data_IF_491169863547
#
_entry.id   IF_491169863547
#
_cell.length_a   1.000
_cell.length_b   1.000
_cell.length_c   1.000
_cell.angle_alpha   90.00
_cell.angle_beta   90.00
_cell.angle_gamma   90.00
#
_symmetry.space_group_name_H-M   'P 1'
#
loop_
_entity.id
_entity.type
_entity.pdbx_description
1 polymer ?
#
# COMPACT_ATOMS: atom_id res chain seq x y z
N UNK A 1 4.64 25.04 27.14
CA UNK A 1 3.72 25.45 27.82
C UNK A 1 2.99 24.88 29.48
N UNK A 2 3.58 24.32 29.74
CA UNK A 2 3.43 24.20 31.18
C UNK A 2 4.14 24.51 32.42
N UNK A 3 5.79 24.52 31.92
CA UNK A 3 6.05 25.43 32.99
C UNK A 3 6.06 27.28 32.78
N UNK A 4 5.59 27.41 31.82
CA UNK A 4 4.55 28.75 31.92
C UNK A 4 3.74 29.06 32.95
N UNK A 5 2.66 28.57 32.49
CA UNK A 5 1.37 28.06 32.98
C UNK A 5 1.99 27.64 34.90
N UNK A 6 2.80 27.04 35.23
CA UNK A 6 3.36 27.25 36.98
C UNK A 6 3.54 28.42 36.87
N UNK A 7 4.37 29.21 36.72
CA UNK A 7 5.36 30.16 36.77
C UNK A 7 4.21 31.57 37.21
N UNK A 8 3.23 31.43 36.20
CA UNK A 8 2.25 32.60 35.95
C UNK A 8 1.20 32.19 37.30
N UNK A 9 1.05 30.47 37.33
CA UNK A 9 0.61 30.24 38.87
C UNK A 9 0.77 30.76 40.26
N UNK A 10 2.37 30.39 40.26
CA UNK A 10 2.97 31.02 41.38
C UNK A 10 2.49 32.28 41.80
N UNK A 11 2.96 33.13 40.81
CA UNK A 11 2.89 34.54 40.52
C UNK A 11 1.92 35.32 40.89
N UNK A 12 0.16 34.33 40.39
CA UNK A 12 -0.77 35.01 40.51
C UNK A 12 -1.32 34.51 42.31
N UNK A 13 -0.51 33.35 42.85
CA UNK A 13 -0.79 33.55 44.43
C UNK A 13 0.15 34.34 45.23
N UNK A 14 0.97 34.48 45.02
CA UNK A 14 1.73 35.61 45.87
C UNK A 14 0.81 36.88 46.28
N UNK A 15 0.55 37.12 47.21
CA UNK A 15 -0.12 38.25 48.32
C UNK A 15 0.70 39.70 48.55
N UNK A 16 0.76 40.78 47.75
CA UNK A 16 1.86 41.82 48.33
C UNK A 16 1.57 42.50 49.47
N UNK A 17 2.05 42.97 50.19
CA UNK A 17 1.98 43.73 51.65
C UNK A 17 1.18 44.80 51.11
N UNK A 18 0.83 45.61 50.11
CA UNK A 18 -0.66 46.14 50.08
C UNK A 18 -1.58 45.39 49.66
N UNK A 19 -1.81 44.36 49.64
CA UNK A 19 -2.99 43.32 49.59
C UNK A 19 -3.56 42.62 48.21
N UNK A 20 -2.64 42.84 47.27
CA UNK A 20 -3.05 42.90 45.92
C UNK A 20 -1.81 41.70 45.53
N UNK A 21 -2.33 40.96 44.36
CA UNK A 21 -1.85 39.61 43.72
C UNK A 21 -0.79 40.36 42.61
N UNK A 22 0.29 39.92 43.10
CA UNK A 22 1.72 40.00 41.90
C UNK A 22 1.48 40.11 40.55
N UNK A 23 0.34 39.09 40.48
CA UNK A 23 -0.42 38.84 39.02
C UNK A 23 -1.91 39.21 39.15
N UNK A 24 -1.96 39.90 38.14
CA UNK A 24 -3.65 39.80 37.84
C UNK A 24 -4.35 38.98 37.11
N UNK A 25 -6.01 38.45 37.25
CA UNK A 25 -6.45 37.88 36.46
C UNK A 25 -6.30 38.36 34.85
N UNK A 26 -6.03 39.42 34.15
CA UNK A 26 -5.78 39.21 33.19
C UNK A 26 -4.69 38.62 32.63
N UNK A 27 -3.85 38.86 33.60
CA UNK A 27 -2.50 38.00 32.96
C UNK A 27 -2.23 36.27 33.05
N UNK A 28 -3.19 36.11 34.32
CA UNK A 28 -3.66 34.10 34.10
C UNK A 28 -4.39 34.11 32.75
N UNK A 29 -5.52 34.94 32.45
CA UNK A 29 -6.18 34.88 31.45
C UNK A 29 -5.40 34.90 30.17
N UNK A 30 -4.55 35.29 29.88
CA UNK A 30 -4.14 36.12 28.60
C UNK A 30 -2.91 34.90 28.44
N UNK A 31 -2.26 34.58 29.55
CA UNK A 31 -1.58 33.41 29.40
C UNK A 31 -2.23 32.16 29.04
N UNK A 32 -3.31 31.60 29.30
CA UNK A 32 -3.81 30.07 29.19
C UNK A 32 -4.43 30.34 27.86
N UNK A 33 -4.93 31.60 27.19
CA UNK A 33 -5.15 32.21 25.76
C UNK A 33 -3.97 31.95 25.16
N UNK A 34 -2.90 32.45 25.49
CA UNK A 34 -1.55 32.31 24.60
C UNK A 34 -1.10 30.89 24.49
N UNK A 35 -1.13 30.26 25.44
CA UNK A 35 -0.83 29.08 25.55
C UNK A 35 -1.54 28.03 24.83
N UNK A 36 -3.20 28.07 24.18
CA UNK A 36 -4.29 27.19 23.60
C UNK A 36 -3.79 27.65 22.30
N UNK A 37 -3.60 29.24 21.71
CA UNK A 37 -2.98 29.76 20.36
C UNK A 37 -1.86 28.73 19.79
N UNK A 38 -0.81 28.74 21.17
CA UNK A 38 0.41 28.84 20.05
C UNK A 38 0.48 26.94 20.25
N UNK A 39 -0.38 25.83 21.30
CA UNK A 39 -0.18 25.28 20.97
C UNK A 39 -1.05 24.42 19.76
N UNK A 40 -2.17 25.17 19.33
CA UNK A 40 -3.12 24.44 18.11
C UNK A 40 -2.20 25.14 17.10
N UNK A 41 -1.34 26.39 17.13
CA UNK A 41 -0.43 26.78 15.57
C UNK A 41 0.42 25.83 15.70
N UNK A 42 1.37 25.27 17.02
CA UNK A 42 2.41 24.29 16.67
C UNK A 42 1.83 23.12 16.28
N UNK A 43 0.72 22.79 16.68
CA UNK A 43 0.29 21.63 15.85
C UNK A 43 0.00 21.49 14.43
N UNK A 44 -0.18 22.44 14.01
CA UNK A 44 -0.62 22.69 12.48
C UNK A 44 0.65 22.40 11.71
N UNK A 45 1.69 23.41 12.10
CA UNK A 45 3.08 23.63 11.74
C UNK A 45 3.53 22.45 11.80
N UNK A 46 3.58 21.64 13.35
CA UNK A 46 4.57 20.52 13.07
C UNK A 46 4.21 19.20 12.22
N UNK A 47 2.92 19.04 12.02
CA UNK A 47 2.25 17.99 11.02
C UNK A 47 2.43 18.58 9.92
N UNK A 48 2.83 20.17 9.20
CA UNK A 48 2.75 20.10 8.03
C UNK A 48 4.22 19.53 7.71
N UNK A 49 5.18 20.20 8.45
CA UNK A 49 6.64 19.84 8.66
C UNK A 49 6.68 18.05 8.80
N UNK A 50 5.93 17.53 9.57
CA UNK A 50 6.60 16.03 9.45
C UNK A 50 5.70 15.25 8.04
N UNK A 51 4.61 16.03 7.38
CA UNK A 51 4.28 15.43 5.73
C UNK A 51 5.25 15.36 4.90
N UNK A 52 6.07 16.98 4.80
CA UNK A 52 7.09 17.26 4.11
C UNK A 52 8.10 16.35 4.49
N UNK A 53 8.44 15.94 5.54
CA UNK A 53 10.00 15.15 5.88
C UNK A 53 9.28 13.85 5.26
N UNK A 54 8.08 13.31 5.77
CA UNK A 54 7.79 12.00 5.35
C UNK A 54 8.11 11.98 3.65
N UNK A 55 7.80 12.49 3.23
CA UNK A 55 7.83 12.89 1.77
C UNK A 55 8.97 12.66 0.89
N UNK A 56 9.43 13.86 1.64
CA UNK A 56 11.58 13.81 1.05
C UNK A 56 11.94 13.13 1.93
N UNK A 57 11.63 12.22 2.73
CA UNK A 57 12.23 11.00 3.37
C UNK A 57 12.54 9.46 2.22
N UNK A 58 10.84 9.97 2.11
CA UNK A 58 10.20 9.00 0.87
C UNK A 58 10.71 8.73 -0.20
N UNK A 59 11.12 9.77 -1.05
CA UNK A 59 11.98 10.22 -2.22
C UNK A 59 13.41 10.04 -2.31
N UNK A 60 13.54 10.73 -0.59
CA UNK A 60 15.04 10.36 -1.06
C UNK A 60 15.53 8.64 -0.51
N UNK A 61 14.74 7.85 0.01
CA UNK A 61 15.45 6.07 0.72
C UNK A 61 14.74 5.36 -0.83
N UNK A 62 14.31 5.78 -1.76
CA UNK A 62 14.12 5.41 -3.05
C UNK A 62 15.02 5.77 -4.06
N UNK A 63 15.26 6.76 -3.92
CA UNK A 63 17.05 7.16 -5.14
C UNK A 63 18.28 6.10 -4.46
N UNK A 64 18.06 6.18 -3.04
CA UNK A 64 19.34 5.61 -2.40
C UNK A 64 18.74 3.64 -2.18
N UNK A 65 17.63 2.94 -2.05
CA UNK A 65 17.87 1.68 -1.84
C UNK A 65 18.15 1.34 -3.71
N UNK A 66 18.98 0.31 -3.19
CA UNK A 66 19.42 -0.90 -5.06
C UNK A 66 17.88 -0.86 -5.00
N UNK A 67 17.62 -0.61 -6.76
CA UNK A 67 16.60 -1.17 -7.04
C UNK A 67 16.01 -2.41 -6.56
N UNK A 68 15.04 -2.86 -5.21
CA UNK A 68 14.78 -4.27 -5.44
C UNK A 68 14.49 -4.84 -6.37
N UNK A 69 14.73 -6.24 -6.80
CA UNK A 69 14.91 -6.71 -8.00
C UNK A 69 12.77 -7.59 -8.42
N UNK A 70 12.21 -6.67 -8.83
CA UNK A 70 10.51 -7.02 -8.79
C UNK A 70 10.61 -8.30 -9.00
N UNK A 71 10.11 -8.98 -8.39
CA UNK A 71 9.89 -10.52 -8.62
C UNK A 71 8.25 -10.80 -8.00
N UNK A 72 7.41 -11.57 -9.06
CA UNK A 72 5.97 -11.89 -9.02
C UNK A 72 5.39 -13.50 -9.27
N UNK A 73 5.36 -13.30 -8.33
CA UNK A 73 4.71 -14.89 -7.74
C UNK A 73 3.24 -14.95 -8.08
N UNK A 74 3.22 -15.97 -9.11
CA UNK A 74 1.89 -16.24 -9.61
C UNK A 74 1.32 -18.07 -9.30
N UNK A 75 0.00 -17.92 -7.97
CA UNK A 75 0.14 -19.51 -7.71
C UNK A 75 -1.18 -19.39 -8.58
N UNK A 76 -0.92 -20.81 -9.07
CA UNK A 76 -2.10 -21.68 -10.51
C UNK A 76 -2.46 -22.61 -9.45
N UNK A 77 -3.69 -22.49 -9.32
CA UNK A 77 -4.29 -23.70 -8.46
C UNK A 77 -5.94 -23.66 -9.41
N UNK A 78 -6.41 -22.58 -10.15
CA UNK A 78 -7.57 -22.96 -11.00
C UNK A 78 -7.34 -22.56 -12.52
N UNK A 79 -7.21 -23.46 -13.38
CA UNK A 79 -7.17 -23.70 -14.97
C UNK A 79 -8.03 -22.24 -15.47
N UNK A 80 -8.99 -21.88 -15.01
CA UNK A 80 -9.57 -20.59 -15.84
C UNK A 80 -9.16 -19.68 -15.47
N UNK A 81 -8.17 -19.11 -14.35
CA UNK A 81 -7.64 -18.59 -14.20
C UNK A 81 -6.11 -17.82 -14.80
N UNK A 82 -5.22 -19.08 -14.87
CA UNK A 82 -4.15 -18.76 -14.89
C UNK A 82 -3.87 -17.86 -16.05
N UNK A 83 -4.81 -17.92 -17.75
CA UNK A 83 -4.49 -17.15 -18.53
C UNK A 83 -4.17 -15.53 -18.12
N UNK A 84 -5.61 -15.26 -17.22
CA UNK A 84 -6.03 -13.82 -16.48
C UNK A 84 -4.81 -13.57 -15.67
N UNK A 85 -4.20 -14.26 -14.73
CA UNK A 85 -3.50 -13.91 -13.81
C UNK A 85 -1.83 -13.74 -14.51
N UNK A 86 -1.34 -14.57 -15.67
CA UNK A 86 -0.08 -14.80 -15.87
C UNK A 86 -0.19 -13.36 -17.22
N UNK A 87 -1.28 -13.13 -18.03
CA UNK A 87 -0.78 -11.86 -18.29
C UNK A 87 -1.24 -10.68 -17.57
N UNK A 88 -1.90 -10.51 -16.55
CA UNK A 88 -1.45 -9.43 -15.98
C UNK A 88 -0.51 -9.40 -15.29
N UNK A 89 0.39 -9.85 -15.22
CA UNK A 89 1.52 -10.41 -14.38
C UNK A 89 2.64 -9.93 -15.40
N UNK A 90 2.67 -10.38 -17.07
CA UNK A 90 3.20 -9.62 -17.82
C UNK A 90 2.89 -7.86 -18.33
N UNK A 91 1.96 -7.55 -18.23
CA UNK A 91 1.72 -6.33 -18.35
C UNK A 91 1.86 -5.11 -17.38
N UNK A 92 1.85 -5.65 -15.62
CA UNK A 92 2.54 -4.99 -14.46
C UNK A 92 4.05 -4.68 -14.36
N UNK A 93 4.64 -6.16 -14.83
CA UNK A 93 5.98 -6.52 -14.88
C UNK A 93 6.86 -5.54 -15.25
N UNK A 94 7.99 -5.12 -14.49
CA UNK A 94 9.77 -4.52 -15.33
C UNK A 94 9.98 -5.24 -16.47
N UNK A 95 9.67 -4.46 -18.01
CA UNK A 95 10.31 -4.99 -18.82
C UNK A 95 11.65 -5.15 -19.28
N UNK A 96 12.43 -4.61 -18.36
CA UNK A 96 13.78 -4.25 -18.46
C UNK A 96 14.58 -5.68 -17.52
N UNK A 97 13.16 -6.53 -16.34
CA UNK A 97 14.08 -7.59 -16.02
C UNK A 97 13.53 -8.70 -16.53
N UNK A 98 14.37 -9.91 -16.82
CA UNK A 98 14.15 -10.79 -17.18
C UNK A 98 13.77 -12.09 -16.92
N UNK A 99 13.83 -12.36 -15.67
CA UNK A 99 13.82 -13.49 -14.44
C UNK A 99 12.93 -12.82 -13.04
N UNK A 100 11.91 -12.39 -13.50
CA UNK A 100 11.12 -12.11 -12.49
C UNK A 100 9.46 -12.43 -12.27
N UNK A 101 9.30 -13.23 -13.62
CA UNK A 101 7.89 -14.08 -13.34
C UNK A 101 7.96 -15.56 -12.39
N UNK A 102 7.28 -16.16 -11.33
CA UNK A 102 7.43 -17.07 -10.42
C UNK A 102 5.74 -17.86 -11.03
N UNK A 103 6.27 -19.10 -11.45
CA UNK A 103 4.57 -19.17 -11.23
C UNK A 103 4.52 -20.42 -10.20
N UNK A 104 3.61 -20.92 -9.53
CA UNK A 104 3.74 -21.41 -7.95
C UNK A 104 2.46 -22.45 -8.04
N UNK A 105 2.79 -23.64 -7.81
CA UNK A 105 1.59 -24.71 -7.40
C UNK A 105 1.94 -25.49 -5.87
N UNK A 106 0.66 -25.11 -5.04
CA UNK A 106 0.86 -26.00 -3.59
C UNK A 106 0.28 -26.97 -3.56
N UNK A 107 0.62 -28.37 -3.29
CA UNK A 107 -0.28 -29.46 -3.14
C UNK A 107 -0.25 -29.13 -2.00
N UNK A 108 -1.16 -29.25 -1.04
CA UNK A 108 -1.63 -30.31 0.23
C UNK A 108 -1.20 -31.38 0.89
N UNK A 109 -0.40 -31.24 1.96
CA UNK A 109 0.27 -32.38 2.10
C UNK A 109 0.07 -33.90 2.28
N UNK A 110 -1.25 -33.29 3.46
CA UNK A 110 -2.94 -34.35 3.91
C UNK A 110 -3.46 -34.98 2.90
N UNK A 111 -3.20 -34.13 1.46
CA UNK A 111 -4.49 -34.80 0.48
C UNK A 111 -3.32 -35.29 -0.49
N UNK A 112 -1.80 -35.57 -0.62
CA UNK A 112 -1.23 -35.19 -1.76
C UNK A 112 -1.18 -36.68 -2.45
N UNK A 113 -1.44 -37.15 -3.73
CA UNK A 113 -1.44 -37.90 -4.91
C UNK A 113 -1.17 -37.54 -5.83
N UNK A 114 -0.75 -38.27 -6.55
CA UNK A 114 -0.25 -38.51 -7.91
C UNK A 114 -0.66 -37.63 -9.27
N UNK A 115 -2.15 -37.81 -9.12
CA UNK A 115 -3.16 -36.74 -9.43
C UNK A 115 -3.07 -35.42 -9.92
N UNK A 116 -3.01 -35.04 -8.49
CA UNK A 116 -2.96 -33.79 -7.97
C UNK A 116 -1.37 -32.69 -8.61
N UNK A 117 -0.47 -34.23 -8.45
CA UNK A 117 1.47 -33.54 -8.78
C UNK A 117 0.80 -33.36 -10.61
N UNK A 118 0.20 -34.21 -11.09
CA UNK A 118 0.37 -34.34 -12.36
C UNK A 118 -0.56 -33.06 -12.76
N UNK A 119 -1.71 -32.96 -12.38
CA UNK A 119 -2.67 -31.40 -12.83
C UNK A 119 -1.80 -30.35 -12.38
N UNK A 120 -1.24 -30.52 -11.20
CA UNK A 120 -0.06 -29.13 -10.65
C UNK A 120 1.01 -28.46 -11.55
N UNK A 121 1.59 -29.92 -12.53
CA UNK A 121 2.72 -30.05 -13.33
C UNK A 121 1.81 -29.08 -14.98
N UNK A 122 1.00 -29.63 -15.16
CA UNK A 122 -0.31 -28.98 -16.37
C UNK A 122 -0.26 -27.80 -16.41
N UNK A 123 -0.66 -27.22 -15.01
CA UNK A 123 -0.86 -25.50 -14.68
C UNK A 123 0.23 -24.60 -14.60
N UNK A 124 1.37 -25.36 -14.53
CA UNK A 124 2.44 -24.72 -14.32
C UNK A 124 3.26 -24.73 -15.98
N UNK A 125 3.28 -25.48 -16.57
CA UNK A 125 3.53 -25.99 -18.19
C UNK A 125 2.43 -24.98 -19.07
N UNK A 126 0.64 -24.66 -18.52
CA UNK A 126 0.05 -23.80 -19.09
C UNK A 126 0.56 -22.73 -18.89
N UNK A 127 0.80 -22.28 -17.68
CA UNK A 127 1.78 -20.51 -17.45
C UNK A 127 3.16 -20.20 -18.58
N UNK A 128 3.26 -21.71 -18.12
CA UNK A 128 4.87 -21.24 -19.32
C UNK A 128 4.93 -21.25 -20.53
N UNK A 129 3.93 -21.81 -21.35
CA UNK A 129 3.36 -21.53 -22.49
C UNK A 129 2.79 -20.48 -22.79
N UNK A 130 1.73 -19.70 -21.75
CA UNK A 130 1.63 -18.14 -22.02
C UNK A 130 3.00 -16.83 -21.72
N UNK A 131 3.61 -17.57 -20.68
CA UNK A 131 4.76 -16.05 -20.56
C UNK A 131 5.76 -16.34 -21.81
N UNK A 132 5.75 -17.66 -22.63
CA UNK A 132 6.40 -18.34 -23.66
C UNK A 132 6.51 -17.10 -24.76
N UNK A 133 5.17 -17.43 -25.08
CA UNK A 133 4.42 -16.71 -26.50
C UNK A 133 4.74 -14.67 -26.32
N UNK A 134 4.90 -14.80 -25.35
CA UNK A 134 5.34 -13.01 -24.79
C UNK A 134 6.82 -13.14 -24.95
N UNK A 135 7.88 -14.25 -24.93
CA UNK A 135 9.14 -14.28 -25.00
C UNK A 135 9.85 -13.95 -23.23
N UNK A 136 9.17 -14.22 -22.60
CA UNK A 136 9.36 -14.09 -21.32
C UNK A 136 9.62 -15.19 -20.38
N UNK A 137 10.72 -15.53 -20.22
CA UNK A 137 10.77 -16.50 -18.68
C UNK A 137 10.26 -17.10 -17.68
N UNK A 138 9.40 -18.29 -17.24
CA UNK A 138 8.73 -18.37 -15.79
C UNK A 138 9.60 -19.31 -15.09
N UNK A 139 10.44 -19.11 -14.13
CA UNK A 139 10.52 -20.10 -13.09
C UNK A 139 9.02 -20.78 -12.40
N UNK A 140 8.83 -22.06 -12.70
CA UNK A 140 7.81 -22.54 -12.49
C UNK A 140 8.35 -23.28 -11.27
N UNK A 141 7.60 -24.05 -10.15
CA UNK A 141 7.79 -23.62 -8.62
C UNK A 141 7.01 -25.00 -8.19
N UNK A 142 6.75 -25.94 -7.91
CA UNK A 142 6.03 -26.67 -7.09
C UNK A 142 6.49 -27.46 -5.51
N UNK A 143 5.34 -27.09 -4.87
CA UNK A 143 5.66 -27.26 -3.56
C UNK A 143 4.86 -27.83 -2.47
N UNK A 144 5.18 -28.61 -1.48
CA UNK A 144 4.39 -29.48 -1.15
C UNK A 144 4.12 -28.83 0.66
N UNK A 145 3.34 -27.92 1.36
CA UNK A 145 3.05 -27.79 2.40
C UNK A 145 1.14 -27.90 3.20
N UNK A 146 1.42 -27.21 4.01
CA UNK A 146 0.39 -27.86 5.43
C UNK A 146 -0.63 -26.96 4.79
N UNK A 147 -0.95 -26.26 4.30
CA UNK A 147 -1.96 -25.28 3.39
C UNK A 147 -1.65 -24.40 2.53
N UNK A 148 -2.79 -23.89 1.25
CA UNK A 148 -2.03 -23.30 0.26
C UNK A 148 -1.24 -21.65 0.66
N UNK A 149 -2.01 -21.04 1.58
CA UNK A 149 -1.27 -19.82 1.67
C UNK A 149 -0.12 -20.05 2.74
N UNK A 150 0.41 -20.88 3.46
CA UNK A 150 2.16 -21.01 3.99
C UNK A 150 2.73 -21.70 2.85
N UNK A 151 1.79 -22.18 2.03
CA UNK A 151 2.98 -22.36 0.82
C UNK A 151 4.11 -21.30 -0.26
N UNK A 152 2.82 -19.84 -0.57
CA UNK A 152 3.14 -19.04 -1.01
C UNK A 152 3.92 -17.90 -0.21
N UNK A 153 3.40 -17.88 1.30
CA UNK A 153 3.95 -17.33 2.18
C UNK A 153 5.52 -17.80 2.46
N UNK A 154 5.49 -19.17 2.40
CA UNK A 154 7.25 -19.73 2.12
C UNK A 154 7.97 -19.31 1.19
N UNK A 155 7.16 -19.76 -0.10
CA UNK A 155 7.94 -19.01 -1.36
C UNK A 155 8.53 -18.07 -1.59
N UNK A 156 7.13 -16.93 -1.30
CA UNK A 156 7.81 -15.27 -1.00
C UNK A 156 8.97 -15.34 -0.51
N UNK A 157 8.48 -15.63 0.48
CA UNK A 157 10.01 -15.37 1.61
C UNK A 157 11.41 -16.47 1.07
N UNK A 158 11.02 -17.28 0.67
CA UNK A 158 12.46 -17.90 0.52
C UNK A 158 12.87 -17.42 -0.84
N UNK A 159 11.93 -17.23 -1.62
CA UNK A 159 12.49 -16.46 -3.37
C UNK A 159 12.57 -14.73 -3.10
N UNK A 160 12.40 -14.00 -1.78
CA UNK A 160 12.37 -12.93 -2.24
C UNK A 160 11.23 -12.14 -3.22
N UNK A 161 10.16 -12.24 -2.88
CA UNK A 161 8.83 -12.15 -3.52
C UNK A 161 8.73 -10.53 -3.36
N UNK A 162 8.46 -9.96 -4.33
CA UNK A 162 7.81 -8.69 -4.04
C UNK A 162 6.70 -7.94 -4.12
N UNK A 163 5.87 -9.22 -4.93
CA UNK A 163 4.56 -8.89 -6.09
C UNK A 163 3.73 -10.41 -5.89
N UNK A 164 2.28 -10.84 -5.58
CA UNK A 164 1.78 -11.77 -5.26
C UNK A 164 0.22 -11.40 -5.77
N UNK A 165 0.29 -12.31 -7.00
CA UNK A 165 -0.84 -12.27 -8.25
C UNK A 165 -1.42 -13.19 -7.92
N UNK A 166 -3.16 -13.06 -7.10
CA UNK A 166 -4.32 -14.22 -6.86
C UNK A 166 -5.58 -14.16 -7.46
N UNK A 167 -5.96 -14.93 -8.15
CA UNK A 167 -7.52 -15.31 -8.84
C UNK A 167 -8.42 -14.91 -7.35
N UNK A 168 -8.71 -14.14 -7.57
CA UNK A 168 -10.60 -14.04 -6.73
C UNK A 168 -11.64 -15.00 -7.93
N UNK A 169 -11.77 -16.00 -6.74
CA UNK A 169 -12.99 -17.39 -7.40
C UNK A 169 -14.25 -17.07 -7.56
N UNK A 170 -14.78 -17.17 -9.00
CA UNK A 170 -15.75 -17.01 -9.67
C UNK A 170 -16.94 -17.43 -9.11
N UNK A 171 -17.32 -18.25 -8.04
CA UNK A 171 -18.35 -18.46 -7.60
C UNK A 171 -18.21 -18.32 -6.23
N UNK A 172 -18.47 -16.96 -5.59
CA UNK A 172 -18.70 -16.69 -3.77
C UNK A 172 -20.15 -17.22 -3.68
N UNK A 173 -20.28 -17.85 -3.22
CA UNK A 173 -21.63 -18.15 -2.13
C UNK A 173 -21.56 -16.95 -1.05
N UNK A 174 -22.47 -16.55 -0.84
CA UNK A 174 -22.87 -14.84 -0.18
C UNK A 174 -22.55 -15.56 1.36
N UNK A 175 -21.83 -16.50 2.17
CA UNK A 175 -21.73 -17.24 3.25
C UNK A 175 -20.29 -17.07 3.03
N UNK A 176 -19.49 -17.00 2.57
CA UNK A 176 -17.98 -16.83 2.41
C UNK A 176 -17.29 -15.36 2.16
N UNK A 177 -16.54 -15.16 2.95
CA UNK A 177 -16.03 -14.21 2.76
C UNK A 177 -15.62 -13.47 1.47
N UNK A 178 -15.96 -12.73 0.74
CA UNK A 178 -15.99 -12.20 -0.57
C UNK A 178 -14.20 -12.84 -1.27
N UNK A 179 -13.38 -12.33 -0.33
CA UNK A 179 -11.69 -12.76 -0.79
C UNK A 179 -11.36 -14.15 -0.24
N UNK A 180 -12.41 -14.63 0.47
CA UNK A 180 -11.62 -16.15 1.18
C UNK A 180 -11.21 -16.32 1.79
N UNK A 181 -10.87 -17.33 2.86
CA UNK A 181 -9.84 -17.77 3.68
C UNK A 181 -8.61 -17.64 3.21
N UNK A 182 -8.19 -17.63 1.69
CA UNK A 182 -7.06 -17.89 1.58
C UNK A 182 -6.26 -16.64 1.45
N UNK A 183 -6.88 -15.26 0.76
CA UNK A 183 -6.65 -13.66 0.79
C UNK A 183 -6.05 -13.52 2.35
N UNK A 184 -7.21 -13.71 3.37
CA UNK A 184 -7.38 -13.18 4.60
C UNK A 184 -5.75 -14.01 5.21
N UNK A 185 -5.48 -15.00 4.81
CA UNK A 185 -4.47 -15.97 5.70
C UNK A 185 -3.09 -15.51 4.96
N UNK A 186 -2.98 -14.78 3.51
CA UNK A 186 -2.13 -14.10 2.93
C UNK A 186 -1.79 -13.11 3.60
N UNK A 187 -3.15 -12.10 3.22
CA UNK A 187 -2.68 -10.69 4.07
C UNK A 187 -1.87 -10.42 5.79
N UNK A 188 -2.14 -11.58 6.22
CA UNK A 188 -2.01 -11.85 7.45
C UNK A 188 -0.37 -11.97 7.56
N UNK A 189 0.03 -13.35 6.81
CA UNK A 189 1.28 -13.58 6.75
C UNK A 189 2.23 -13.25 5.78
N UNK A 190 1.93 -12.28 5.14
CA UNK A 190 2.91 -11.37 4.01
C UNK A 190 2.83 -9.83 3.69
N UNK A 191 3.55 -8.97 4.04
CA UNK A 191 3.62 -7.50 3.85
C UNK A 191 3.90 -7.03 2.76
N UNK A 192 3.86 -8.19 1.37
CA UNK A 192 4.60 -7.40 0.12
C UNK A 192 3.31 -6.96 0.01
N UNK A 193 3.35 -6.67 -1.72
CA UNK A 193 2.44 -6.22 -2.42
C UNK A 193 1.34 -7.65 -2.62
N UNK A 194 0.07 -7.55 -2.78
CA UNK A 194 -0.64 -8.57 -2.74
C UNK A 194 -2.00 -8.26 -3.74
N UNK A 195 -2.00 -8.53 -5.13
CA UNK A 195 -2.93 -8.42 -5.62
C UNK A 195 -3.98 -9.58 -6.24
N UNK A 196 -5.37 -9.36 -6.01
CA UNK A 196 -6.58 -10.23 -6.15
C UNK A 196 -7.43 -9.78 -6.97
N UNK A 197 -7.08 -10.39 -8.10
CA UNK A 197 -7.64 -10.18 -9.23
C UNK A 197 -8.94 -10.94 -9.95
N UNK A 198 -9.92 -10.35 -10.32
CA UNK A 198 -10.57 -11.03 -11.41
C UNK A 198 -10.93 -10.49 -12.54
N UNK A 199 -11.10 -11.46 -13.78
CA UNK A 199 -11.52 -11.07 -14.95
C UNK A 199 -12.40 -11.39 -15.42
N UNK A 200 -13.41 -10.40 -16.23
CA UNK A 200 -14.35 -11.00 -17.13
C UNK A 200 -14.75 -11.36 -18.59
N UNK A 201 -13.40 -10.51 -19.23
CA UNK A 201 -13.08 -10.37 -20.52
C UNK A 201 -11.30 -10.15 -20.49
N UNK A 202 -10.63 -10.32 -21.77
CA UNK A 202 -9.67 -10.54 -22.02
C UNK A 202 -8.70 -9.24 -21.90
N UNK A 203 -7.71 -9.02 -20.48
CA UNK A 203 -7.04 -7.94 -20.29
C UNK A 203 -6.50 -7.19 -21.71
N UNK A 204 -6.27 -7.52 -22.45
CA UNK A 204 -5.92 -6.69 -23.72
C UNK A 204 -7.28 -6.22 -24.47
N UNK A 205 -8.53 -6.23 -24.09
CA UNK A 205 -9.66 -5.73 -24.54
C UNK A 205 -10.33 -4.96 -23.44
N UNK A 206 -9.15 -4.66 -22.53
CA UNK A 206 -9.95 -3.10 -21.28
C UNK A 206 -9.67 -1.84 -22.25
N UNK A 207 -10.37 -1.01 -22.00
CA UNK A 207 -10.49 0.50 -22.57
C UNK A 207 -9.81 1.41 -21.59
N UNK A 208 -10.03 1.73 -20.24
CA UNK A 208 -9.91 1.91 -19.14
C UNK A 208 -9.61 1.80 -17.92
N UNK A 209 -8.51 1.75 -17.47
CA UNK A 209 -8.25 1.48 -15.94
C UNK A 209 -8.66 2.71 -14.98
N UNK A 210 -9.94 2.07 -14.11
CA UNK A 210 -10.26 3.23 -13.07
C UNK A 210 -9.71 3.16 -11.74
N UNK A 211 -8.65 3.40 -11.08
CA UNK A 211 -8.05 3.42 -9.84
C UNK A 211 -8.58 4.03 -8.66
N UNK A 212 -9.44 3.61 -7.60
CA UNK A 212 -9.93 3.94 -6.45
C UNK A 212 -9.13 4.40 -5.15
N UNK A 213 -8.39 5.23 -4.86
CA UNK A 213 -7.39 5.55 -4.13
C UNK A 213 -7.29 6.34 -2.50
N UNK A 214 -7.54 5.37 -0.81
CA UNK A 214 -7.85 5.90 -0.21
C UNK A 214 -7.04 7.20 0.13
N UNK A 215 -7.20 7.80 1.03
CA UNK A 215 -6.41 9.14 1.46
C UNK A 215 -5.20 8.12 2.27
N UNK A 216 -4.28 8.73 2.52
CA UNK A 216 -3.06 9.43 2.95
C UNK A 216 -2.66 7.79 2.48
N UNK A 217 -2.87 6.97 1.25
CA UNK A 217 -2.32 6.40 0.53
C UNK A 217 -0.92 6.59 -0.07
N UNK A 218 -0.23 7.79 -0.18
CA UNK A 218 0.44 8.28 -0.33
C UNK A 218 1.94 8.29 0.68
N UNK A 219 1.52 8.01 1.70
CA UNK A 219 2.58 7.71 3.01
C UNK A 219 2.45 6.18 3.20
N UNK A 220 2.26 5.17 2.14
CA UNK A 220 2.73 4.35 2.30
C UNK A 220 3.84 3.33 1.19
N UNK A 221 4.48 2.68 1.87
CA UNK A 221 5.68 2.35 1.06
C UNK A 221 5.86 1.98 -0.50
N UNK A 222 4.45 1.00 0.01
CA UNK A 222 4.30 0.75 -1.37
C UNK A 222 3.63 1.73 -2.83
N UNK A 223 3.16 3.11 -2.28
CA UNK A 223 2.55 3.96 -3.40
C UNK A 223 3.40 4.18 -4.19
N UNK A 224 4.39 4.27 -4.78
CA UNK A 224 4.82 4.50 -5.81
C UNK A 224 4.91 3.27 -6.65
N UNK A 225 4.97 2.24 -6.28
CA UNK A 225 4.88 0.71 -6.94
C UNK A 225 3.82 0.65 -7.59
N UNK A 226 3.07 0.50 -6.73
CA UNK A 226 1.80 0.39 -7.54
C UNK A 226 1.10 1.39 -8.65
N UNK A 227 1.58 2.79 -8.47
CA UNK A 227 1.11 3.73 -9.60
C UNK A 227 1.97 3.28 -10.55
N UNK A 228 3.37 2.78 -9.96
CA UNK A 228 4.14 2.17 -11.74
C UNK A 228 3.62 1.22 -12.20
N UNK A 229 2.63 0.09 -11.33
CA UNK A 229 2.38 -1.46 -12.04
C UNK A 229 1.20 -0.76 -13.38
N UNK A 230 0.05 0.20 -12.83
CA UNK A 230 -1.05 0.52 -13.53
C UNK A 230 -0.11 1.57 -14.40
N UNK A 231 0.49 2.52 -14.49
CA UNK A 231 0.91 3.23 -15.72
C UNK A 231 1.50 2.35 -16.78
N UNK A 232 2.42 1.18 -16.03
CA UNK A 232 3.00 0.83 -16.81
C UNK A 232 1.74 -0.49 -17.68
N UNK A 233 0.94 -0.83 -17.36
CA UNK A 233 -0.55 -1.14 -17.82
C UNK A 233 -1.32 -0.75 -18.77
N UNK A 234 -1.13 0.62 -18.15
CA UNK A 234 -1.99 1.27 -19.31
C UNK A 234 -1.18 2.05 -20.61
N UNK A 235 0.17 2.21 -20.43
CA UNK A 235 1.28 2.14 -21.61
C UNK A 235 0.80 0.90 -22.36
N UNK A 236 1.14 0.01 -21.89
CA UNK A 236 1.02 -1.53 -22.45
C UNK A 236 0.18 -1.52 -23.34
N UNK A 237 -1.29 -1.76 -22.82
CA UNK A 237 -2.79 -2.08 -23.12
C UNK A 237 -3.04 -0.55 -23.98
N UNK A 238 -2.35 0.49 -23.86
CA UNK A 238 -2.81 1.78 -25.03
C UNK A 238 -4.50 2.49 -24.25
N UNK A 239 -4.70 2.17 -22.38
CA UNK A 239 -5.36 2.64 -21.84
C UNK A 239 -5.10 3.90 -21.16
N UNK A 240 -6.75 4.46 -20.95
CA UNK A 240 -6.38 5.34 -20.11
C UNK A 240 -6.78 5.17 -18.53
N UNK A 241 -5.73 5.67 -17.49
CA UNK A 241 -5.89 5.13 -16.34
C UNK A 241 -6.14 6.68 -15.98
N UNK A 242 -7.62 6.06 -15.00
CA UNK A 242 -7.87 7.83 -14.04
C UNK A 242 -8.10 7.01 -12.22
N UNK A 243 -7.40 8.11 -12.16
CA UNK A 243 -7.73 8.00 -10.71
C UNK A 243 -8.58 8.60 -9.98
N UNK A 244 -8.64 7.87 -9.27
CA UNK A 244 -10.26 8.78 -8.04
C UNK A 244 -9.46 9.04 -6.18
N UNK A 245 -9.35 10.22 -6.04
CA UNK A 245 -8.33 9.97 -4.63
C UNK A 245 -8.93 11.64 -4.34
N UNK A 246 -8.35 11.80 -2.71
CA UNK A 246 -8.97 13.59 -2.41
C UNK A 246 -7.94 14.52 -3.03
N UNK A 247 -7.81 15.49 -2.38
CA UNK A 247 -6.62 16.40 -3.39
C UNK A 247 -5.66 16.56 -3.11
N UNK A 248 -5.09 15.93 -1.68
CA UNK A 248 -3.84 16.14 -1.51
C UNK A 248 -3.20 14.55 -1.90
N UNK A 249 -3.76 13.62 -2.00
CA UNK A 249 -2.80 12.32 -3.05
C UNK A 249 -3.10 12.67 -4.45
N UNK A 250 -4.21 13.16 -5.21
CA UNK A 250 -4.31 13.47 -6.84
C UNK A 250 -2.99 14.25 -6.89
N UNK A 251 -2.63 15.66 -5.99
CA UNK A 251 -2.04 16.67 -6.44
C UNK A 251 -0.10 15.36 -6.30
N UNK A 252 -0.33 14.34 -5.54
CA UNK A 252 1.50 13.84 -5.22
C UNK A 252 1.37 12.57 -6.46
N UNK A 253 0.13 12.49 -6.69
CA UNK A 253 -0.17 11.29 -7.84
C UNK A 253 0.37 12.02 -9.08
N UNK A 254 0.13 12.78 -9.19
CA UNK A 254 0.16 13.87 -10.66
C UNK A 254 1.31 14.16 -10.79
N UNK A 255 2.12 14.91 -9.80
CA UNK A 255 3.83 15.05 -9.82
C UNK A 255 4.49 13.37 -10.39
N UNK A 256 4.13 12.60 -9.23
CA UNK A 256 4.78 11.49 -9.53
C UNK A 256 4.71 11.16 -11.16
N UNK A 257 3.10 10.41 -11.88
CA UNK A 257 3.00 10.56 -13.24
C UNK A 257 3.59 11.51 -13.99
N UNK A 258 3.47 12.66 -13.74
CA UNK A 258 4.22 13.76 -14.81
C UNK A 258 5.80 13.45 -14.61
N UNK A 259 6.60 13.05 -13.69
CA UNK A 259 8.27 12.90 -13.10
C UNK A 259 8.33 11.46 -14.06
N UNK A 260 7.99 10.57 -14.00
CA UNK A 260 8.17 9.46 -14.01
C UNK A 260 7.09 8.79 -15.77
N UNK A 261 5.84 9.33 -15.61
CA UNK A 261 5.37 8.00 -16.80
C UNK A 261 4.16 9.17 -17.50
N UNK A 262 5.04 10.33 -18.28
CA UNK A 262 4.90 11.45 -19.06
C UNK A 262 3.82 10.97 -20.25
N UNK A 263 4.05 9.86 -20.63
CA UNK A 263 3.95 8.80 -21.72
C UNK A 263 2.13 8.41 -21.65
N UNK A 264 1.84 7.82 -20.08
CA UNK A 264 1.24 7.14 -19.87
C UNK A 264 -0.36 8.63 -19.77
N UNK A 265 -1.74 8.11 -20.59
CA UNK A 265 -2.96 8.79 -20.61
C UNK A 265 -3.67 8.79 -19.32
N UNK A 266 -3.68 9.70 -18.14
CA UNK A 266 -4.23 9.84 -17.26
C UNK A 266 -4.96 10.91 -16.92
N UNK A 267 -5.90 10.67 -16.32
CA UNK A 267 -7.04 11.36 -15.44
C UNK A 267 -7.30 11.38 -14.48
N UNK A 268 -7.89 12.48 -13.72
CA UNK A 268 -7.86 12.54 -12.24
C UNK A 268 -9.59 13.24 -11.57
N UNK A 269 -10.28 12.37 -10.79
CA UNK A 269 -11.10 12.95 -10.23
C UNK A 269 -11.02 13.13 -8.81
N UNK A 270 -11.85 13.48 -8.19
CA UNK A 270 -12.03 13.88 -6.63
C UNK A 270 -12.68 12.55 -6.15
N UNK A 271 -12.38 12.00 -5.09
CA UNK A 271 -13.38 11.25 -4.21
C UNK A 271 -12.83 11.44 -2.56
N UNK A 272 -13.27 11.66 -2.04
CA UNK A 272 -13.01 12.91 -0.61
C UNK A 272 -13.09 11.37 0.44
N UNK A 273 -14.31 11.01 0.35
CA UNK A 273 -14.76 9.82 1.48
C UNK A 273 -14.95 8.65 0.94
N UNK A 274 -14.53 7.58 0.98
CA UNK A 274 -14.23 6.31 0.84
C UNK A 274 -15.76 5.49 0.89
N UNK A 275 -17.08 6.17 1.96
CA UNK A 275 -18.40 5.86 1.56
C UNK A 275 -18.68 6.34 0.39
N UNK A 276 -18.39 7.35 -0.61
CA UNK A 276 -18.56 8.23 -1.87
C UNK A 276 -18.07 6.52 -2.96
N UNK A 277 -17.29 5.77 -2.70
CA UNK A 277 -16.79 4.97 -3.63
C UNK A 277 -18.23 3.91 -4.69
N UNK A 278 -19.20 3.73 -3.90
CA UNK A 278 -20.26 3.53 -5.15
C UNK A 278 -20.85 4.81 -6.07
N UNK A 279 -20.34 5.76 -5.79
CA UNK A 279 -20.95 6.55 -6.82
C UNK A 279 -20.09 6.34 -8.01
N UNK A 280 -18.77 5.05 -8.40
CA UNK A 280 -18.06 4.72 -8.99
C UNK A 280 -19.10 3.89 -9.95
N UNK A 281 -20.01 3.16 -9.81
CA UNK A 281 -20.97 2.31 -10.22
C UNK A 281 -21.17 2.76 -11.67
N UNK A 282 -21.51 3.84 -11.39
CA UNK A 282 -22.16 4.77 -12.62
C UNK A 282 -20.98 4.95 -13.68
N UNK A 283 -19.59 5.29 -13.60
CA UNK A 283 -18.54 5.37 -14.25
C UNK A 283 -17.79 4.13 -14.29
N UNK A 284 -17.92 3.07 -14.10
CA UNK A 284 -16.82 1.70 -14.20
C UNK A 284 -18.10 0.96 -15.56
N UNK A 285 -17.81 0.95 -16.98
CA UNK A 285 -18.36 -0.19 -17.66
C UNK A 285 -17.80 -1.09 -17.60
N UNK A 286 -18.52 -1.98 -18.48
CA UNK A 286 -18.28 -3.53 -18.46
C UNK A 286 -16.66 -3.90 -18.97
N UNK A 287 -16.41 -3.14 -20.10
CA UNK A 287 -15.06 -2.59 -20.97
C UNK A 287 -13.72 -2.11 -19.82
N UNK A 288 -14.12 -1.96 -18.44
CA UNK A 288 -13.36 -0.78 -17.70
C UNK A 288 -12.64 -1.96 -16.73
N UNK A 289 -11.87 -1.56 -16.61
CA UNK A 289 -10.84 -2.40 -15.03
C UNK A 289 -11.27 -1.43 -13.70
N UNK A 290 -11.74 -2.16 -13.07
CA UNK A 290 -12.38 -0.92 -11.18
C UNK A 290 -10.89 -1.43 -10.71
N UNK A 291 -9.71 -1.35 -10.10
CA UNK A 291 -8.87 -1.27 -9.16
C UNK A 291 -8.87 -0.67 -7.80
N UNK A 292 -9.30 -0.85 -6.68
CA UNK A 292 -9.04 -0.74 -5.00
C UNK A 292 -7.69 -1.04 -4.59
N UNK A 293 -7.20 0.53 -4.31
CA UNK A 293 -6.37 0.54 -3.58
C UNK A 293 -7.07 0.10 -2.24
N UNK A 294 -6.52 -0.70 -1.45
CA UNK A 294 -6.86 -1.06 -0.08
C UNK A 294 -5.98 -1.10 0.81
N UNK A 295 -6.00 -1.49 2.24
CA UNK A 295 -5.19 -1.00 3.32
C UNK A 295 -5.48 -2.46 4.59
N UNK A 296 -4.28 -2.88 5.05
CA UNK A 296 -4.11 -3.28 5.83
C UNK A 296 -4.52 -2.51 7.40
N UNK A 297 -5.01 -3.72 8.31
CA UNK A 297 -5.51 -3.20 9.29
C UNK A 297 -3.99 -2.44 10.06
N UNK A 298 -3.88 -1.21 10.75
CA UNK A 298 -2.62 -0.74 11.44
C UNK A 298 -1.30 0.08 10.60
N UNK A 299 -2.59 -0.03 9.26
CA UNK A 299 -1.39 1.05 8.53
C UNK A 299 -2.05 2.73 8.20
N UNK A 300 -1.36 3.23 7.59
CA UNK A 300 -1.91 4.48 7.75
C UNK A 300 -3.41 4.81 6.59
N UNK A 301 -2.77 4.47 5.80
CA UNK A 301 -3.83 4.70 5.03
C UNK A 301 -5.72 3.57 5.23
N UNK A 302 -5.80 3.08 6.37
CA UNK A 302 -7.04 2.18 6.67
C UNK A 302 -7.97 2.97 7.39
N UNK A 303 -8.98 2.46 6.31
CA UNK A 303 -9.98 3.14 6.75
C UNK A 303 -11.03 2.16 6.92
N UNK A 304 -11.78 2.36 8.19
CA UNK A 304 -12.79 0.98 8.93
C UNK A 304 -13.72 0.45 7.49
N UNK A 305 -14.13 1.41 6.29
CA UNK A 305 -15.04 1.66 5.19
C UNK A 305 -14.61 0.03 4.67
N UNK A 306 -13.31 0.11 4.65
CA UNK A 306 -12.23 -1.76 4.34
C UNK A 306 -13.10 -2.91 4.56
N UNK A 307 -13.89 -2.88 5.76
CA UNK A 307 -14.33 -4.53 6.14
C UNK A 307 -16.05 -4.73 5.27
N UNK A 308 -16.16 -3.34 5.21
CA UNK A 308 -17.54 -3.53 4.00
C UNK A 308 -17.45 -3.46 2.70
N UNK A 309 -16.12 -3.05 2.01
CA UNK A 309 -15.38 -3.56 0.27
C UNK A 309 -15.63 -4.89 0.06
N UNK A 310 -15.65 -6.17 0.80
CA UNK A 310 -15.99 -7.45 0.21
C UNK A 310 -17.87 -7.20 -0.28
N UNK A 311 -18.30 -7.09 0.81
CA UNK A 311 -19.90 -7.01 0.44
C UNK A 311 -20.11 -6.05 -0.72
N UNK A 312 -19.93 -4.71 -0.43
CA UNK A 312 -19.93 -3.68 -1.70
C UNK A 312 -19.73 -4.55 -2.90
N UNK A 313 -18.26 -5.05 -3.04
CA UNK A 313 -17.77 -5.73 -4.26
C UNK A 313 -18.68 -6.57 -4.88
N UNK A 314 -19.39 -7.40 -4.05
CA UNK A 314 -19.85 -8.51 -4.20
C UNK A 314 -21.05 -8.23 -4.89
N UNK A 315 -21.91 -7.57 -4.57
CA UNK A 315 -22.92 -6.46 -4.71
C UNK A 315 -23.31 -6.05 -5.63
N UNK A 316 -22.28 -4.60 -6.06
CA UNK A 316 -22.07 -3.60 -6.75
C UNK A 316 -21.10 -4.01 -7.78
N UNK A 317 -20.33 -4.40 -7.78
CA UNK A 317 -18.92 -5.17 -9.32
C UNK A 317 -19.02 -6.10 -9.68
N UNK A 318 -20.00 -7.02 -9.25
CA UNK A 318 -20.13 -8.51 -9.56
C UNK A 318 -19.95 -8.71 -10.69
N UNK A 319 -20.31 -7.56 -11.70
CA UNK A 319 -20.02 -8.02 -13.28
C UNK A 319 -18.88 -6.64 -13.91
N UNK A 320 -18.30 -6.59 -13.18
CA UNK A 320 -17.05 -5.55 -13.66
C UNK A 320 -15.48 -6.55 -13.22
N UNK A 321 -14.46 -6.44 -14.22
CA UNK A 321 -12.98 -6.66 -13.71
C UNK A 321 -12.94 -6.15 -12.84
N UNK A 322 -12.20 -6.72 -12.00
CA UNK A 322 -11.58 -5.55 -10.58
C UNK A 322 -10.49 -6.84 -10.22
N UNK A 323 -9.64 -5.40 -9.57
CA UNK A 323 -8.19 -5.59 -8.79
C UNK A 323 -8.56 -5.39 -7.89
N UNK A 324 -8.40 -6.02 -6.42
CA UNK A 324 -8.07 -5.47 -5.01
C UNK A 324 -6.91 -5.45 -4.77
N UNK A 325 -6.00 -4.56 -4.31
CA UNK A 325 -4.32 -4.52 -4.40
C UNK A 325 -4.44 -3.91 -2.94
N UNK A 326 -3.68 -4.71 -2.20
CA UNK A 326 -2.70 -4.56 -1.27
C UNK A 326 -1.54 -4.43 -0.99
N UNK A 327 -1.16 -2.90 -0.68
CA UNK A 327 -0.18 -2.64 -1.13
C UNK A 327 1.10 -3.13 -0.57
N UNK A 328 2.50 -3.19 -0.07
CA UNK A 328 3.63 -3.02 0.21
C UNK A 328 3.56 -1.96 1.63
N UNK A 329 3.25 -2.02 2.89
CA UNK A 329 2.46 -1.10 4.01
C UNK A 329 3.32 -0.98 5.08
N UNK A 330 4.45 -2.62 5.52
CA UNK A 330 4.70 -2.30 7.09
C UNK A 330 5.98 -2.85 7.04
N UNK A 331 7.15 -2.19 5.66
CA UNK A 331 8.32 -2.24 5.25
C UNK A 331 8.69 -3.93 5.67
N UNK A 332 10.20 -4.10 6.02
CA UNK A 332 10.65 -5.43 6.02
C UNK A 332 10.50 -6.23 7.55
N UNK A 333 10.14 -7.08 7.94
CA UNK A 333 9.82 -7.81 9.04
C UNK A 333 11.27 -7.18 9.97
N UNK A 334 12.39 -7.19 9.40
CA UNK A 334 13.48 -6.55 10.52
C UNK A 334 13.42 -5.51 11.38
N UNK A 335 12.36 -4.61 10.83
CA UNK A 335 12.00 -3.68 11.54
C UNK A 335 10.95 -3.77 12.74
N UNK A 336 10.43 -5.11 12.80
CA UNK A 336 10.00 -5.68 13.35
C UNK A 336 10.20 -6.48 14.91
N UNK A 337 11.36 -7.01 14.57
CA UNK A 337 11.89 -8.01 15.20
C UNK A 337 12.92 -6.99 16.23
N UNK A 338 12.99 -5.59 15.71
CA UNK A 338 13.86 -4.86 16.05
C UNK A 338 13.33 -4.19 18.03
N UNK A 339 11.86 -4.33 18.03
CA UNK A 339 10.87 -4.52 19.04
C UNK A 339 11.28 -5.37 20.10
N UNK A 340 11.47 -6.69 19.86
CA UNK A 340 11.39 -7.96 20.50
C UNK A 340 12.91 -8.08 21.18
N UNK A 341 13.97 -7.39 20.58
CA UNK A 341 15.47 -7.27 20.99
C UNK A 341 15.87 -5.90 22.01
N UNK A 342 15.70 -5.78 23.12
CA UNK A 342 15.81 -4.59 23.69
C UNK A 342 17.77 -4.04 23.92
N UNK A 343 18.72 -5.03 23.25
CA UNK A 343 20.02 -5.35 23.15
C UNK A 343 20.52 -4.82 21.60
N UNK A 344 19.86 -5.06 20.80
CA UNK A 344 20.67 -4.14 19.64
C UNK A 344 20.85 -2.71 19.30
N UNK A 345 22.16 -2.46 19.34
CA UNK A 345 22.84 -0.93 18.81
C UNK A 345 22.35 0.08 17.89
N UNK A 346 20.98 -0.46 17.47
CA UNK A 346 20.27 0.65 16.76
C UNK A 346 19.84 2.08 17.00
N UNK A 347 19.37 1.58 18.58
CA UNK A 347 18.99 3.36 19.16
C UNK A 347 19.96 4.41 18.87
N UNK A 348 21.40 4.09 19.18
CA UNK A 348 22.68 4.76 19.29
C UNK A 348 22.58 5.80 17.78
N UNK A 349 21.72 5.35 16.59
CA UNK A 349 22.00 5.60 15.17
C UNK A 349 20.95 6.99 15.33
N UNK A 350 19.88 6.01 16.04
CA UNK A 350 18.54 7.28 15.33
C UNK A 350 19.23 8.28 16.41
N UNK A 351 19.03 8.50 17.26
CA UNK A 351 19.91 9.67 18.55
C UNK A 351 20.67 10.45 17.58
N UNK A 352 21.86 10.05 16.93
CA UNK A 352 22.85 10.65 16.42
C UNK A 352 22.35 11.07 14.91
N UNK A 353 21.57 10.42 14.29
CA UNK A 353 20.53 10.79 13.27
C UNK A 353 20.55 12.65 13.64
N UNK A 354 19.49 12.38 14.46
CA UNK A 354 18.60 13.55 15.21
C UNK A 354 19.66 14.90 15.67
N UNK A 355 20.96 14.00 16.40
CA UNK A 355 21.86 15.26 17.01
C UNK A 355 22.41 16.01 16.00
N UNK A 356 22.59 15.17 14.92
CA UNK A 356 23.14 15.72 13.84
C UNK A 356 22.59 16.67 12.77
N UNK A 357 21.45 16.50 12.62
CA UNK A 357 20.31 17.09 11.98
C UNK A 357 20.53 18.87 12.84
N UNK A 358 20.24 18.52 14.32
CA UNK A 358 19.68 19.89 15.04
C UNK A 358 21.12 20.74 15.31
N UNK A 359 22.09 19.90 15.03
CA UNK A 359 23.89 20.51 14.61
C UNK A 359 24.04 21.77 13.38
N UNK A 360 23.29 20.34 12.62
CA UNK A 360 23.81 21.22 11.60
C UNK A 360 22.37 22.62 10.88
N UNK A 361 21.28 22.61 12.17
CA UNK A 361 20.36 23.91 11.77
C UNK A 361 20.46 24.81 12.50
N UNK A 362 21.54 24.85 13.89
CA UNK A 362 22.12 25.52 14.73
C UNK A 362 23.23 26.41 13.91
N UNK A 363 23.85 25.88 12.97
CA UNK A 363 25.22 26.33 12.31
C UNK A 363 24.74 26.91 11.23
N UNK A 364 23.59 26.99 10.74
CA UNK A 364 22.90 27.31 9.55
C UNK A 364 22.15 29.23 10.01
N UNK A 365 22.09 29.14 11.00
CA UNK A 365 21.16 30.37 11.88
C UNK A 365 22.61 31.32 11.98
N UNK A 366 23.74 31.59 12.17
CA UNK A 366 25.29 32.36 12.00
C UNK A 366 25.90 32.83 10.87
N UNK A 367 24.87 32.83 9.86
CA UNK A 367 25.32 33.39 8.86
C UNK A 367 24.58 34.08 8.26
#
# INVERSE_FOLDING_TARGET
>A
PAATLAAVLVGYNIILPNGERLLNDDVLNGTVLLILVTCVVSSFITERAARKIAIDEAHLEDEKRPAELEKILIPVANPDTIEDLVNLSLVIRDPKQRDNLLALNVINDNNASEALELRGKRYLEKAAMITASADVPLKQISRYDLNIASGIIHTAKEHGVTDVVIGLHRKVNIVDSFFGMLAENLLKGLHREVMIAKFLMPINTLRRINIAVPPKAEYEAGFQKWVEHFCRMGNTLGCRVHFFANEETTTLLQILVKKRFSSTMTDFSRLDDWGDLLLLTGQVNYDHLLVIISARRGSISYDPAFERLPAQLGKYFANNSLIVLYPDQLGEPQDMLSFSNPRGNNEDQHYEKVGKWFYKWFRKSDK
#
